data_IF_363969175956
#
_entry.id   IF_363969175956
#
_cell.length_a   1.000
_cell.length_b   1.000
_cell.length_c   1.000
_cell.angle_alpha   90.00
_cell.angle_beta   90.00
_cell.angle_gamma   90.00
#
_symmetry.space_group_name_H-M   'P 1'
#
loop_
_entity.id
_entity.type
_entity.pdbx_description
1 polymer ?
#
# COMPACT_ATOMS: atom_id res chain seq x y z
N UNK A 1 19.81 -17.65 -3.06
CA UNK A 1 19.95 -16.09 -2.74
C UNK A 1 19.32 -15.37 -1.24
N UNK A 2 19.68 -14.93 -0.58
CA UNK A 2 19.10 -14.30 0.59
C UNK A 2 17.80 -12.78 0.26
N UNK A 3 16.66 -13.04 0.69
CA UNK A 3 16.13 -11.91 1.39
C UNK A 3 16.81 -11.03 2.00
N UNK A 4 16.95 -9.43 1.61
CA UNK A 4 17.51 -8.38 1.91
C UNK A 4 16.86 -7.13 2.38
N UNK A 5 16.00 -7.50 1.68
CA UNK A 5 14.72 -5.87 1.87
C UNK A 5 13.67 -6.33 1.68
N UNK A 6 12.64 -5.32 3.07
CA UNK A 6 11.17 -5.41 3.23
C UNK A 6 10.93 -4.00 2.36
N UNK A 7 9.89 -3.94 1.33
CA UNK A 7 9.54 -3.06 1.54
C UNK A 7 7.54 -3.13 1.33
N UNK A 8 7.50 -2.22 2.73
CA UNK A 8 6.05 -1.87 2.76
C UNK A 8 5.30 -0.79 2.11
N UNK A 9 4.21 -1.02 1.30
CA UNK A 9 3.23 -0.07 0.56
C UNK A 9 2.03 -0.18 1.10
N UNK A 10 1.21 0.70 1.66
CA UNK A 10 0.11 1.32 2.32
C UNK A 10 -0.88 0.82 1.32
N UNK A 11 -1.98 0.09 1.11
CA UNK A 11 -2.48 -0.10 -0.28
C UNK A 11 -3.87 1.51 -0.21
N UNK A 12 -3.81 1.91 -1.00
CA UNK A 12 -5.22 3.05 -0.99
C UNK A 12 -5.16 4.08 0.03
N UNK A 13 -3.87 4.61 0.49
CA UNK A 13 -3.50 4.79 1.88
C UNK A 13 -4.84 5.47 2.32
N UNK A 14 -4.79 7.03 1.61
CA UNK A 14 -6.03 8.03 2.24
C UNK A 14 -7.05 7.71 1.92
N UNK A 15 -7.63 6.98 0.73
CA UNK A 15 -8.80 6.14 1.01
C UNK A 15 -9.10 5.42 2.59
N UNK A 16 -8.29 4.60 2.54
CA UNK A 16 -7.84 3.50 3.34
C UNK A 16 -8.15 3.86 5.01
N UNK A 17 -7.64 5.07 5.06
CA UNK A 17 -7.60 5.76 6.20
C UNK A 17 -8.95 6.19 6.55
N UNK A 18 -9.81 7.47 5.54
CA UNK A 18 -10.74 7.52 5.72
C UNK A 18 -11.93 6.32 5.90
N UNK A 19 -12.10 4.90 5.49
CA UNK A 19 -12.91 3.95 5.66
C UNK A 19 -12.56 3.28 7.36
N UNK A 20 -11.37 3.60 7.43
CA UNK A 20 -10.86 2.67 8.80
C UNK A 20 -11.66 4.09 10.08
N UNK A 21 -11.68 5.34 9.53
CA UNK A 21 -12.50 5.68 11.30
C UNK A 21 -13.80 6.63 10.72
N UNK A 22 -14.47 6.28 9.48
CA UNK A 22 -15.49 6.84 9.13
C UNK A 22 -16.43 5.32 8.35
N UNK A 23 -17.12 4.51 9.53
CA UNK A 23 -17.49 3.23 8.81
C UNK A 23 -18.68 3.08 7.98
N UNK A 24 -19.21 4.52 7.82
CA UNK A 24 -20.42 4.65 6.94
C UNK A 24 -19.84 4.64 5.48
N UNK A 25 -18.04 4.67 5.38
CA UNK A 25 -17.46 5.05 3.77
C UNK A 25 -16.84 3.58 3.46
N UNK A 26 -17.11 2.72 4.18
CA UNK A 26 -16.85 0.92 4.55
C UNK A 26 -17.10 0.66 3.22
N UNK A 27 -16.75 -0.84 2.65
CA UNK A 27 -17.48 -0.82 1.46
C UNK A 27 -18.08 -0.31 0.27
N UNK A 28 -17.64 1.29 0.53
CA UNK A 28 -18.27 2.05 -0.66
C UNK A 28 -16.96 2.18 -1.87
N UNK A 29 -17.64 2.65 -3.01
CA UNK A 29 -16.42 3.41 -3.67
C UNK A 29 -16.23 4.48 -3.15
N UNK A 30 -14.98 5.32 -2.92
CA UNK A 30 -14.45 5.92 -2.46
C UNK A 30 -13.40 6.87 -2.86
N UNK A 31 -13.80 8.42 -3.51
CA UNK A 31 -12.68 9.15 -4.13
C UNK A 31 -12.28 9.83 -3.16
N UNK A 32 -11.06 10.46 -2.69
CA UNK A 32 -10.08 11.53 -1.98
C UNK A 32 -9.96 12.87 -2.84
N UNK A 33 -10.50 13.82 -2.90
CA UNK A 33 -10.14 14.88 -3.36
C UNK A 33 -9.24 16.06 -3.05
N UNK A 34 -8.73 16.98 -3.60
CA UNK A 34 -8.39 18.09 -2.55
C UNK A 34 -9.27 19.14 -1.40
N UNK A 35 -10.62 19.25 -2.38
CA UNK A 35 -11.40 20.00 -2.05
C UNK A 35 -12.79 19.45 -2.69
N UNK A 36 -13.73 19.43 -1.85
CA UNK A 36 -15.51 18.93 -2.08
C UNK A 36 -16.12 20.22 -2.80
N UNK A 37 -16.91 20.20 -3.59
CA UNK A 37 -17.54 20.96 -4.90
C UNK A 37 -16.99 21.66 -5.86
N UNK A 38 -15.59 21.05 -5.94
CA UNK A 38 -14.87 21.71 -7.47
C UNK A 38 -14.85 20.40 -8.13
N UNK A 39 -15.70 21.15 -9.60
CA UNK A 39 -15.94 19.52 -10.75
C UNK A 39 -14.40 19.58 -11.50
N UNK A 40 -13.67 20.68 -11.04
CA UNK A 40 -12.39 20.54 -12.43
C UNK A 40 -11.12 20.02 -11.51
N UNK A 41 -11.50 19.79 -10.36
CA UNK A 41 -10.21 18.80 -9.78
C UNK A 41 -10.11 17.44 -9.97
N UNK A 42 -9.30 16.64 -9.76
CA UNK A 42 -9.68 15.08 -9.66
C UNK A 42 -8.93 14.30 -8.45
N UNK A 43 -9.38 12.93 -8.42
CA UNK A 43 -9.01 11.93 -6.97
C UNK A 43 -7.30 12.00 -6.85
N UNK A 44 -7.55 12.54 -5.88
CA UNK A 44 -5.48 12.52 -5.09
C UNK A 44 -5.19 10.80 -5.07
N UNK A 45 -6.36 10.08 -4.41
CA UNK A 45 -6.82 8.38 -4.27
C UNK A 45 -7.83 8.03 -4.32
N UNK A 46 -7.93 6.98 -4.22
CA UNK A 46 -9.35 6.03 -4.81
C UNK A 46 -9.50 4.82 -4.41
N UNK A 47 -10.31 4.38 -3.10
CA UNK A 47 -10.59 3.04 -2.78
C UNK A 47 -10.49 2.40 -3.66
N UNK A 48 -10.41 0.84 -3.29
CA UNK A 48 -9.97 -0.03 -3.98
C UNK A 48 -11.89 -0.33 -4.67
N UNK A 49 -13.19 -0.44 -4.13
CA UNK A 49 -14.41 -0.16 -4.65
C UNK A 49 -14.30 0.75 -5.57
N UNK A 50 -13.64 1.98 -5.69
CA UNK A 50 -13.75 2.87 -6.56
C UNK A 50 -12.65 2.50 -7.64
N UNK A 51 -11.64 1.81 -7.37
CA UNK A 51 -10.49 1.09 -8.30
C UNK A 51 -11.37 0.16 -9.56
N UNK A 52 -11.85 -0.63 -8.74
CA UNK A 52 -12.88 -1.63 -9.79
C UNK A 52 -13.85 -1.12 -10.43
N UNK A 53 -14.07 0.39 -10.36
CA UNK A 53 -14.95 1.02 -11.58
C UNK A 53 -14.08 2.03 -12.39
N UNK A 54 -12.97 1.42 -12.33
CA UNK A 54 -11.79 2.08 -13.22
C UNK A 54 -11.36 3.47 -12.60
N UNK A 55 -11.58 3.90 -11.79
CA UNK A 55 -11.53 5.05 -11.03
C UNK A 55 -10.08 5.33 -10.37
N UNK A 56 -9.38 6.16 -10.37
CA UNK A 56 -7.77 5.87 -10.17
C UNK A 56 -7.12 7.49 -9.82
N UNK A 57 -5.85 7.42 -8.95
CA UNK A 57 -5.23 8.53 -8.75
C UNK A 57 -5.17 9.59 -10.64
N UNK A 58 -5.71 10.83 -9.79
CA UNK A 58 -5.68 11.49 -11.47
C UNK A 58 -6.75 11.19 -12.39
N UNK A 59 -7.76 11.18 -11.64
CA UNK A 59 -8.85 10.58 -12.33
C UNK A 59 -9.89 11.73 -12.41
N UNK A 60 -10.43 12.31 -13.65
CA UNK A 60 -11.25 13.92 -13.11
C UNK A 60 -12.84 13.76 -12.31
N UNK A 61 -13.28 14.51 -11.34
CA UNK A 61 -14.18 14.34 -10.40
C UNK A 61 -15.71 13.97 -11.47
N UNK A 62 -15.63 14.98 -12.44
CA UNK A 62 -16.64 14.53 -13.55
C UNK A 62 -16.69 12.95 -14.20
N UNK A 63 -15.27 12.73 -14.71
CA UNK A 63 -14.96 11.70 -15.04
C UNK A 63 -15.55 10.57 -13.87
N UNK A 64 -15.07 9.98 -13.40
CA UNK A 64 -15.48 9.64 -11.71
C UNK A 64 -16.65 9.35 -11.63
N UNK A 65 -17.54 10.01 -11.64
CA UNK A 65 -19.05 10.06 -11.52
C UNK A 65 -19.49 9.38 -12.45
N UNK A 66 -18.93 9.47 -13.61
CA UNK A 66 -19.32 8.65 -15.20
C UNK A 66 -19.21 7.14 -14.83
N UNK A 67 -17.79 6.85 -14.74
CA UNK A 67 -17.26 5.63 -14.65
C UNK A 67 -17.59 4.74 -12.99
N UNK A 68 -18.12 5.56 -12.01
CA UNK A 68 -18.71 5.02 -10.70
C UNK A 68 -19.94 6.28 -10.49
N UNK A 69 -21.04 6.13 -10.87
CA UNK A 69 -21.99 6.42 -10.55
C UNK A 69 -22.55 6.79 -8.59
N UNK A 70 -22.25 5.54 -7.94
CA UNK A 70 -22.42 5.23 -6.38
C UNK A 70 -21.18 5.81 -5.52
N UNK A 71 -19.99 6.66 -6.54
CA UNK A 71 -18.67 7.12 -5.74
C UNK A 71 -19.25 8.05 -4.26
N UNK A 72 -18.50 8.16 -3.53
CA UNK A 72 -18.03 9.23 -2.69
C UNK A 72 -17.17 9.78 -2.39
N UNK A 73 -17.47 10.98 -2.68
CA UNK A 73 -16.48 12.30 -2.54
C UNK A 73 -15.79 12.66 -1.29
N UNK A 74 -14.36 12.81 -0.83
CA UNK A 74 -13.97 12.90 0.65
C UNK A 74 -13.11 14.15 0.70
N UNK A 75 -13.29 15.03 0.81
CA UNK A 75 -11.99 15.88 1.30
C UNK A 75 -10.93 15.22 1.95
N UNK A 76 -9.69 15.23 1.48
CA UNK A 76 -8.47 15.37 2.01
C UNK A 76 -7.88 16.14 3.47
N UNK A 77 -7.87 14.60 4.27
CA UNK A 77 -7.71 15.06 5.49
C UNK A 77 -6.30 15.08 6.06
N UNK A 78 -5.36 16.58 5.33
CA UNK A 78 -4.11 15.75 5.71
C UNK A 78 -3.64 15.76 7.41
N UNK A 79 -3.95 16.20 7.66
CA UNK A 79 -3.12 16.22 8.92
C UNK A 79 -3.74 14.79 9.88
N UNK A 80 -4.69 13.93 9.51
CA UNK A 80 -5.60 13.02 9.70
C UNK A 80 -4.33 12.16 9.79
N UNK A 81 -3.88 11.86 8.43
CA UNK A 81 -3.01 11.00 7.60
C UNK A 81 -1.71 10.97 8.40
N UNK A 82 -1.05 12.14 8.05
CA UNK A 82 0.46 12.27 8.81
C UNK A 82 -0.19 11.59 10.35
N UNK A 83 -0.97 11.80 11.14
CA UNK A 83 -1.38 11.24 12.29
C UNK A 83 -0.72 9.88 12.25
N UNK A 84 -1.72 9.26 11.56
CA UNK A 84 -2.24 7.94 11.44
C UNK A 84 -0.94 7.27 11.25
N UNK A 85 -0.49 7.81 10.04
CA UNK A 85 1.56 7.42 9.57
C UNK A 85 2.14 7.67 10.28
N UNK A 86 2.53 8.53 11.37
CA UNK A 86 3.26 8.54 12.48
C UNK A 86 2.89 7.35 13.99
N UNK A 87 1.64 6.80 13.73
CA UNK A 87 1.07 5.58 14.41
C UNK A 87 1.36 4.64 13.85
N UNK A 88 1.27 4.35 12.62
CA UNK A 88 1.99 2.90 11.79
C UNK A 88 3.43 3.16 12.06
N UNK A 89 3.86 3.99 11.42
CA UNK A 89 5.17 4.35 11.38
C UNK A 89 6.15 3.90 13.57
N UNK A 90 5.77 4.39 14.55
CA UNK A 90 5.99 3.61 15.78
C UNK A 90 5.57 2.24 15.80
N UNK A 91 4.62 1.44 15.22
CA UNK A 91 4.39 0.50 15.32
C UNK A 91 5.38 -0.92 14.26
N UNK A 92 5.24 -0.46 13.33
CA UNK A 92 6.06 -1.10 12.80
C UNK A 92 7.86 -0.80 12.89
N UNK A 93 8.75 0.31 13.59
CA UNK A 93 9.77 0.03 14.43
C UNK A 93 9.90 -0.68 15.21
N UNK A 94 8.53 -0.86 16.17
CA UNK A 94 8.73 -2.02 16.74
C UNK A 94 8.81 -3.60 16.72
N UNK A 95 9.00 -3.71 15.36
CA UNK A 95 8.73 -5.17 14.85
C UNK A 95 10.10 -5.14 13.69
N UNK A 96 10.23 -4.56 12.76
CA UNK A 96 11.56 -4.27 11.91
C UNK A 96 12.12 -2.61 11.96
N UNK A 97 13.46 -3.03 12.04
CA UNK A 97 13.97 -1.61 11.51
C UNK A 97 13.52 -1.34 10.16
N UNK A 98 13.11 0.17 10.00
CA UNK A 98 13.71 0.64 9.12
C UNK A 98 14.11 1.76 8.52
N UNK A 99 14.77 1.77 7.34
CA UNK A 99 16.03 2.31 6.88
C UNK A 99 15.11 3.68 6.59
N UNK A 100 14.50 3.89 5.65
CA UNK A 100 13.81 5.46 5.28
C UNK A 100 12.35 4.88 4.92
N UNK A 101 11.70 6.19 4.91
CA UNK A 101 10.40 6.41 4.72
C UNK A 101 10.29 6.84 3.56
N UNK A 102 9.40 6.58 2.44
CA UNK A 102 10.16 6.88 1.09
C UNK A 102 8.89 8.12 1.23
N UNK A 103 7.71 8.30 1.41
CA UNK A 103 6.55 8.57 0.67
C UNK A 103 5.22 8.58 2.01
N UNK A 104 4.40 9.02 2.78
CA UNK A 104 3.56 8.71 3.68
C UNK A 104 2.63 7.33 3.87
N UNK A 105 2.86 6.95 2.27
CA UNK A 105 2.77 5.29 2.21
C UNK A 105 3.13 4.27 1.75
N UNK A 106 4.54 4.88 1.55
CA UNK A 106 5.68 3.59 1.68
C UNK A 106 6.77 3.95 2.66
N UNK A 107 7.55 2.86 3.09
CA UNK A 107 8.64 2.48 3.52
C UNK A 107 9.46 1.25 3.26
N UNK A 108 10.69 1.32 3.80
CA UNK A 108 11.14 -0.12 3.60
C UNK A 108 12.75 -0.24 4.56
N UNK A 109 13.16 -1.60 4.54
CA UNK A 109 13.93 -2.00 5.80
C UNK A 109 14.90 -3.09 5.47
N UNK A 110 16.59 -2.85 5.49
CA UNK A 110 17.52 -3.99 5.43
C UNK A 110 16.70 -5.18 6.49
N UNK A 111 16.95 -6.58 6.36
CA UNK A 111 16.45 -7.59 6.57
C UNK A 111 18.18 -7.95 7.43
N UNK A 112 17.81 -8.24 8.56
CA UNK A 112 19.43 -8.96 9.31
C UNK A 112 19.52 -9.85 8.80
N UNK A 113 20.72 -10.32 8.72
CA UNK A 113 21.12 -11.85 8.54
C UNK A 113 19.85 -13.21 9.06
N UNK A 114 19.80 -13.47 9.69
CA UNK A 114 18.93 -14.00 10.58
C UNK A 114 17.52 -13.66 10.15
N UNK A 115 17.08 -12.87 9.64
CA UNK A 115 15.80 -12.26 9.09
C UNK A 115 15.52 -13.10 7.34
N UNK A 116 16.87 -13.12 6.74
CA UNK A 116 17.02 -13.19 5.36
C UNK A 116 16.61 -14.57 5.18
N UNK A 117 16.55 -15.90 5.61
CA UNK A 117 15.73 -17.13 5.38
C UNK A 117 14.23 -16.85 4.78
N UNK A 118 14.02 -17.39 3.54
CA UNK A 118 12.43 -17.45 3.11
C UNK A 118 11.12 -17.65 4.26
N UNK A 119 11.52 -18.08 5.07
CA UNK A 119 9.82 -18.64 6.16
C UNK A 119 10.34 -17.79 7.21
N UNK A 120 11.28 -16.96 7.81
CA UNK A 120 11.65 -16.23 8.86
C UNK A 120 10.81 -14.84 8.01
N UNK A 121 11.42 -14.38 7.07
CA UNK A 121 10.92 -13.05 6.42
C UNK A 121 9.86 -12.96 5.77
N UNK A 122 9.00 -13.90 5.29
CA UNK A 122 7.80 -14.02 5.46
C UNK A 122 6.81 -14.09 6.95
N UNK A 123 7.54 -15.03 7.57
CA UNK A 123 6.62 -14.39 9.41
C UNK A 123 6.78 -13.07 9.73
N UNK A 124 8.05 -12.28 9.50
CA UNK A 124 8.29 -10.88 9.81
C UNK A 124 7.20 -9.90 9.16
N UNK A 125 7.36 -10.35 7.93
CA UNK A 125 6.28 -9.50 6.75
C UNK A 125 4.89 -9.35 7.33
N UNK A 126 4.03 -10.75 8.20
CA UNK A 126 3.13 -10.89 8.69
C UNK A 126 2.79 -10.09 9.93
N UNK A 127 3.88 -10.82 10.32
CA UNK A 127 3.85 -9.90 11.77
C UNK A 127 3.46 -8.43 11.54
N UNK A 128 4.11 -7.89 10.70
CA UNK A 128 3.65 -6.23 10.53
C UNK A 128 1.88 -5.82 9.83
N UNK A 129 2.10 -6.98 9.14
CA UNK A 129 0.37 -7.57 8.45
C UNK A 129 -0.43 -7.28 9.53
N UNK A 130 -0.24 -8.07 10.74
CA UNK A 130 -1.20 -8.00 11.69
C UNK A 130 -1.28 -7.36 12.90
N UNK A 131 0.25 -6.67 12.84
CA UNK A 131 0.16 -5.35 13.93
C UNK A 131 -0.36 -4.36 13.49
N UNK A 132 -0.78 -4.10 11.88
CA UNK A 132 -1.29 -3.39 11.07
C UNK A 132 -3.00 -3.14 11.89
N UNK A 133 -3.00 -4.48 11.46
CA UNK A 133 -5.24 -4.93 11.67
C UNK A 133 -5.36 -4.31 12.79
N UNK A 134 -4.55 -4.87 14.05
CA UNK A 134 -4.69 -4.76 15.20
C UNK A 134 -4.42 -3.57 16.11
N UNK A 135 -3.08 -2.91 15.79
CA UNK A 135 -3.19 -1.93 16.30
C UNK A 135 -3.57 -0.96 15.90
N UNK A 136 -3.82 -0.60 14.62
CA UNK A 136 -4.23 0.33 13.86
C UNK A 136 -5.83 0.26 13.43
N UNK A 137 -6.09 -1.05 12.21
CA UNK A 137 -7.58 -1.56 11.97
C UNK A 137 -7.57 -2.41 10.72
N UNK A 138 -8.61 -3.19 10.87
CA UNK A 138 -8.49 -3.83 9.57
C UNK A 138 -8.44 -3.37 8.24
N UNK A 139 -9.33 -1.82 8.35
CA UNK A 139 -8.89 -1.54 6.87
C UNK A 139 -7.61 -0.83 6.14
N UNK A 140 -6.69 -0.38 7.13
CA UNK A 140 -5.42 0.30 6.93
C UNK A 140 -4.32 -1.34 6.87
N UNK A 141 -4.55 -1.59 5.36
CA UNK A 141 -3.54 -2.59 4.95
C UNK A 141 -2.22 -2.31 3.93
N UNK A 142 -1.36 -3.10 4.35
CA UNK A 142 -0.31 -3.27 3.45
C UNK A 142 0.04 -4.69 2.29
N UNK A 143 0.26 -4.08 1.11
CA UNK A 143 1.11 -4.99 0.36
C UNK A 143 2.72 -4.98 0.33
N UNK A 144 3.14 -6.00 0.72
CA UNK A 144 4.46 -5.84 1.29
C UNK A 144 5.29 -7.06 0.14
N UNK A 145 6.40 -6.44 -0.27
CA UNK A 145 7.65 -6.70 -1.27
C UNK A 145 9.06 -7.19 -0.36
N UNK A 146 9.39 -8.73 -0.44
CA UNK A 146 10.45 -9.40 0.11
C UNK A 146 11.46 -9.62 -1.57
N UNK A 147 12.95 -8.99 -1.25
CA UNK A 147 13.49 -9.18 -2.34
C UNK A 147 15.65 -8.86 -2.05
N UNK A 148 16.43 -9.68 -2.76
CA UNK A 148 17.62 -9.43 -2.56
C UNK A 148 17.87 -7.90 -2.65
N UNK A 149 17.22 -7.13 -3.12
CA UNK A 149 17.19 -5.45 -3.04
C UNK A 149 15.96 -4.79 -2.88
N UNK A 150 16.68 -3.84 -2.81
CA UNK A 150 15.36 -2.33 -2.60
C UNK A 150 14.35 -2.34 -3.81
N UNK A 151 14.72 -2.35 -5.19
CA UNK A 151 14.01 -1.95 -6.26
C UNK A 151 13.40 -3.25 -6.58
N UNK A 152 14.03 -4.39 -6.36
CA UNK A 152 13.18 -5.89 -6.43
C UNK A 152 11.94 -5.48 -5.46
N UNK A 153 12.63 -5.33 -4.31
CA UNK A 153 11.42 -5.36 -3.28
C UNK A 153 10.00 -4.71 -3.29
N UNK A 154 10.42 -3.43 -3.88
CA UNK A 154 9.56 -2.35 -4.21
C UNK A 154 8.23 -2.82 -5.14
N UNK A 155 9.23 -3.47 -6.45
CA UNK A 155 8.27 -4.06 -7.35
C UNK A 155 7.25 -5.20 -6.92
N UNK A 156 8.21 -6.17 -6.22
CA UNK A 156 7.04 -7.15 -5.31
C UNK A 156 5.77 -6.84 -4.80
N UNK A 157 6.02 -5.33 -4.02
CA UNK A 157 4.82 -4.94 -3.22
C UNK A 157 3.45 -4.41 -4.34
N UNK A 158 3.88 -4.64 -5.27
CA UNK A 158 2.59 -3.89 -6.62
C UNK A 158 2.20 -4.91 -7.01
N UNK A 159 3.20 -6.64 -7.25
CA UNK A 159 2.35 -7.27 -7.69
C UNK A 159 0.98 -8.02 -8.08
N UNK A 160 0.86 -8.16 -6.08
CA UNK A 160 -0.43 -8.73 -5.38
C UNK A 160 -0.94 -7.66 -4.87
N UNK A 161 -1.60 -6.35 -5.26
CA UNK A 161 -2.17 -5.42 -4.32
C UNK A 161 -4.13 -5.95 -4.59
N UNK A 162 -4.78 -5.51 -3.50
CA UNK A 162 -4.44 -5.62 -2.22
C UNK A 162 -3.97 -6.22 -1.36
N UNK A 163 -3.45 -6.03 0.20
CA UNK A 163 -2.93 -6.62 1.05
C UNK A 163 -1.82 -8.00 0.52
N UNK A 164 -1.50 -8.28 -0.63
CA UNK A 164 -0.25 -8.49 -0.60
C UNK A 164 0.71 -9.21 -0.02
N UNK A 165 1.45 -10.01 -0.53
CA UNK A 165 2.38 -10.57 0.21
C UNK A 165 3.43 -11.16 -0.93
N UNK A 166 4.49 -10.99 -1.63
CA UNK A 166 5.20 -11.33 -2.50
C UNK A 166 6.49 -11.16 -2.50
N UNK A 167 7.12 -12.64 -2.79
CA UNK A 167 8.67 -12.50 -2.50
C UNK A 167 9.29 -13.01 -3.83
N UNK A 168 10.22 -11.90 -4.41
CA UNK A 168 11.18 -12.04 -5.57
C UNK A 168 12.25 -12.34 -5.03
N UNK A 169 12.54 -13.70 -5.51
CA UNK A 169 14.12 -14.92 -5.31
C UNK A 169 14.62 -14.58 -6.62
N UNK A 170 15.49 -13.71 -6.82
CA UNK A 170 15.91 -13.78 -8.40
C UNK A 170 16.92 -15.42 -8.71
N UNK A 171 16.20 -16.33 -9.05
CA UNK A 171 17.26 -17.47 -9.78
C UNK A 171 17.77 -17.20 -11.45
N UNK A 172 18.60 -18.15 -11.42
CA UNK A 172 19.19 -17.39 -12.97
C UNK A 172 18.63 -17.93 -13.79
N UNK A 173 17.27 -18.34 -13.83
CA UNK A 173 16.70 -19.55 -15.14
C UNK A 173 15.90 -19.00 -15.32
N UNK A 174 15.26 -17.37 -14.11
CA UNK A 174 14.33 -16.68 -14.86
C UNK A 174 14.77 -15.17 -15.74
N UNK A 175 16.11 -15.22 -16.16
CA UNK A 175 16.51 -14.02 -16.81
C UNK A 175 16.92 -14.89 -18.14
N UNK A 176 16.54 -15.53 -18.31
CA UNK A 176 16.45 -16.70 -19.93
C UNK A 176 14.76 -16.29 -20.19
N UNK A 177 13.55 -16.36 -19.54
CA UNK A 177 12.23 -15.81 -19.78
C UNK A 177 11.94 -14.65 -20.13
N UNK A 178 12.33 -13.95 -19.08
CA UNK A 178 11.96 -12.22 -19.62
C UNK A 178 12.80 -11.53 -20.87
N UNK A 179 13.83 -12.52 -21.40
CA UNK A 179 14.35 -12.19 -22.82
C UNK A 179 13.63 -12.73 -23.70
N UNK A 180 12.64 -13.40 -23.67
CA UNK A 180 11.65 -14.17 -24.76
C UNK A 180 10.41 -13.69 -24.91
N UNK A 181 10.06 -12.34 -24.24
CA UNK A 181 8.85 -11.17 -24.83
C UNK A 181 9.60 -10.26 -25.23
N UNK A 182 10.19 -10.41 -26.50
CA UNK A 182 10.02 -9.21 -27.64
C UNK A 182 9.79 -9.30 -28.63
#
# INVERSE_FOLDING_TARGET
MSLRYIFIDFDSFYASVEQQFRPELRGRPVGIVPSLGVETTCCIAASYEAKACGVKTGTGVREARCLCPGIVFVEAGHSNYVRVHERIKKLIHEIIYVDAVVSIDEMYGRLPPHWQPLEVARAKAMEVKTALATGIGEHIRASIGLAPNRFLAKLASKLEKPNGLTCLLYTSDAADELTSVV
#
